data_IF_848151361918
#
_entry.id   IF_848151361918
#
_cell.length_a   1.000
_cell.length_b   1.000
_cell.length_c   1.000
_cell.angle_alpha   90.00
_cell.angle_beta   90.00
_cell.angle_gamma   90.00
#
_symmetry.space_group_name_H-M   'P 1'
#
loop_
_entity.id
_entity.type
_entity.pdbx_description
1 polymer ?
#
# COMPACT_ATOMS: atom_id res chain seq x y z
N UNK A 1 -10.72 26.17 8.46
CA UNK A 1 -11.68 25.79 7.07
C UNK A 1 -11.74 24.47 7.51
N UNK A 2 -11.21 23.63 8.29
CA UNK A 2 -10.88 22.30 8.52
C UNK A 2 -12.04 21.28 9.16
N UNK A 3 -13.41 22.22 9.82
CA UNK A 3 -14.36 21.67 10.64
C UNK A 3 -15.61 20.74 9.40
N UNK A 4 -15.59 21.55 8.28
CA UNK A 4 -16.63 20.78 7.81
C UNK A 4 -16.39 19.59 6.46
N UNK A 5 -14.86 19.82 6.03
CA UNK A 5 -14.49 18.05 5.50
C UNK A 5 -14.50 16.83 6.25
N UNK A 6 -14.58 16.94 7.88
CA UNK A 6 -14.85 16.26 8.84
C UNK A 6 -16.79 15.57 8.86
N UNK A 7 -17.27 16.68 9.36
CA UNK A 7 -18.54 16.22 8.66
C UNK A 7 -19.53 15.77 7.74
N UNK A 8 -18.95 15.69 6.63
CA UNK A 8 -19.35 15.44 5.63
C UNK A 8 -18.59 13.79 5.37
N UNK A 9 -17.80 13.32 5.71
CA UNK A 9 -17.44 12.18 5.54
C UNK A 9 -18.15 10.86 6.70
N UNK A 10 -18.01 11.70 7.82
CA UNK A 10 -19.11 11.49 8.82
C UNK A 10 -20.66 10.70 8.78
N UNK A 11 -20.77 11.68 7.89
CA UNK A 11 -22.68 11.95 7.20
C UNK A 11 -22.65 10.31 6.33
N UNK A 12 -21.45 10.72 4.93
CA UNK A 12 -21.18 9.47 4.13
C UNK A 12 -21.23 8.05 5.16
N UNK A 13 -20.22 7.58 5.59
CA UNK A 13 -20.28 6.82 6.43
C UNK A 13 -21.63 6.29 7.26
N UNK A 14 -22.19 6.90 7.74
CA UNK A 14 -23.35 7.14 7.93
C UNK A 14 -24.71 6.78 7.59
N UNK A 15 -24.44 7.39 6.24
CA UNK A 15 -25.60 7.25 5.17
C UNK A 15 -25.61 5.24 4.60
N UNK A 16 -23.85 4.78 4.18
CA UNK A 16 -23.62 3.99 3.77
C UNK A 16 -23.68 2.39 4.92
N UNK A 17 -22.92 3.25 6.02
CA UNK A 17 -23.87 2.09 7.12
C UNK A 17 -24.92 1.63 7.38
N UNK A 18 -26.10 2.79 7.23
CA UNK A 18 -27.47 2.78 7.37
C UNK A 18 -28.14 1.83 6.06
N UNK A 19 -27.85 2.17 5.28
CA UNK A 19 -28.09 1.18 4.32
C UNK A 19 -27.96 -0.24 4.07
N UNK A 20 -26.55 -0.30 4.68
CA UNK A 20 -25.84 -1.49 4.71
C UNK A 20 -26.61 -2.92 5.30
N UNK A 21 -27.90 -2.50 6.02
CA UNK A 21 -29.06 -3.63 6.35
C UNK A 21 -29.69 -4.22 4.80
N UNK A 22 -29.85 -3.31 3.70
CA UNK A 22 -30.90 -3.58 2.93
C UNK A 22 -30.33 -3.84 1.64
N UNK A 23 -28.77 -3.45 1.24
CA UNK A 23 -28.18 -3.68 -0.36
C UNK A 23 -27.00 -4.19 0.27
N UNK A 24 -26.77 -5.36 -1.17
CA UNK A 24 -25.11 -6.05 -1.14
C UNK A 24 -24.30 -4.60 -1.15
N UNK A 25 -23.10 -5.02 -0.29
CA UNK A 25 -22.30 -3.86 -0.38
C UNK A 25 -21.58 -3.19 -2.04
N UNK A 26 -20.97 -4.33 -3.03
CA UNK A 26 -20.77 -3.95 -4.31
C UNK A 26 -21.77 -2.76 -4.65
N UNK A 27 -23.52 -3.24 -4.21
CA UNK A 27 -24.26 -2.26 -4.84
C UNK A 27 -24.13 -0.61 -4.29
N UNK A 28 -24.09 -0.60 -2.98
CA UNK A 28 -23.54 0.23 -2.17
C UNK A 28 -22.50 1.40 -2.76
N UNK A 29 -21.43 0.26 -3.29
CA UNK A 29 -20.42 1.27 -3.98
C UNK A 29 -20.21 1.93 -4.89
N UNK A 30 -21.46 0.68 -5.74
CA UNK A 30 -21.92 1.77 -7.63
C UNK A 30 -22.92 2.99 -6.73
N UNK A 31 -23.20 2.74 -5.62
CA UNK A 31 -24.46 3.86 -5.74
C UNK A 31 -23.54 5.21 -5.12
N UNK A 32 -22.68 4.78 -4.12
CA UNK A 32 -21.92 5.73 -4.05
C UNK A 32 -21.08 6.44 -5.38
N UNK A 33 -20.44 5.83 -5.97
CA UNK A 33 -19.97 6.55 -7.68
C UNK A 33 -21.04 7.16 -8.05
N UNK A 34 -21.88 6.53 -8.21
CA UNK A 34 -23.11 7.80 -8.83
C UNK A 34 -23.39 8.99 -8.35
N UNK A 35 -23.54 9.02 -6.84
CA UNK A 35 -23.96 10.19 -6.18
C UNK A 35 -22.58 11.10 -6.29
N UNK A 36 -21.59 10.56 -6.20
CA UNK A 36 -20.12 11.67 -6.38
C UNK A 36 -19.97 11.60 -7.65
N UNK A 37 -20.37 11.70 -9.04
CA UNK A 37 -20.33 12.16 -10.31
C UNK A 37 -21.74 12.51 -10.41
N UNK A 38 -22.88 12.90 -9.55
CA UNK A 38 -23.85 13.90 -9.57
C UNK A 38 -23.20 15.22 -8.87
N UNK A 39 -22.39 14.71 -7.88
CA UNK A 39 -21.91 15.98 -7.10
C UNK A 39 -20.96 16.61 -8.32
N UNK A 40 -19.78 16.29 -8.55
CA UNK A 40 -18.59 16.27 -9.40
C UNK A 40 -19.35 17.09 -10.91
N UNK A 41 -20.44 17.06 -11.49
CA UNK A 41 -21.62 18.07 -12.55
C UNK A 41 -21.95 19.21 -11.51
N UNK A 42 -22.55 19.14 -10.49
CA UNK A 42 -22.92 20.39 -9.84
C UNK A 42 -22.12 21.09 -9.19
N UNK A 43 -20.72 20.73 -8.68
CA UNK A 43 -19.95 21.97 -7.68
C UNK A 43 -18.77 21.79 -8.43
N UNK A 44 -18.35 21.02 -9.46
CA UNK A 44 -16.85 20.80 -9.87
C UNK A 44 -16.04 20.22 -8.62
N UNK A 45 -14.97 19.18 -10.14
CA UNK A 45 -13.62 18.80 -8.79
C UNK A 45 -13.18 19.94 -8.23
N UNK A 46 -13.02 19.50 -6.54
CA UNK A 46 -12.16 20.24 -5.85
C UNK A 46 -10.61 20.12 -6.06
N UNK A 47 -10.64 18.91 -6.53
CA UNK A 47 -8.98 18.31 -6.72
C UNK A 47 -8.24 19.09 -7.52
N UNK A 48 -7.22 19.26 -7.36
CA UNK A 48 -6.25 19.72 -8.92
C UNK A 48 -6.06 18.01 -9.39
N UNK A 49 -6.26 18.04 -10.90
CA UNK A 49 -5.56 17.09 -11.45
C UNK A 49 -3.84 17.33 -11.47
N UNK A 50 -3.68 16.40 -11.10
CA UNK A 50 -2.24 16.11 -10.81
C UNK A 50 -1.25 15.85 -12.14
N UNK A 51 -1.69 16.36 -13.23
CA UNK A 51 -1.13 15.64 -14.57
C UNK A 51 0.78 16.19 -14.32
N UNK A 52 1.65 15.13 -14.26
CA UNK A 52 2.96 14.98 -14.10
C UNK A 52 3.54 14.83 -15.74
N UNK A 53 3.89 15.89 -16.22
CA UNK A 53 4.29 16.38 -17.47
C UNK A 53 5.88 15.41 -17.30
N UNK A 54 6.76 14.60 -18.36
CA UNK A 54 7.65 14.25 -18.05
C UNK A 54 8.33 15.22 -18.26
N UNK A 55 9.93 15.74 -17.80
CA UNK A 55 10.58 16.45 -17.50
C UNK A 55 11.64 16.15 -17.27
N UNK A 56 13.22 16.19 -17.98
CA UNK A 56 14.27 16.22 -17.08
C UNK A 56 14.41 17.04 -15.78
N UNK A 57 15.02 16.04 -14.61
CA UNK A 57 15.18 15.96 -13.19
C UNK A 57 16.98 16.78 -13.26
N UNK A 58 16.22 18.19 -12.91
CA UNK A 58 17.63 19.00 -12.69
C UNK A 58 18.57 18.77 -11.99
N UNK A 59 20.42 19.24 -12.19
CA UNK A 59 21.07 19.11 -11.87
C UNK A 59 20.79 19.08 -10.13
N UNK A 60 20.73 18.36 -8.88
CA UNK A 60 20.49 19.05 -7.61
C UNK A 60 21.70 19.84 -7.08
N UNK A 61 22.64 20.41 -7.45
CA UNK A 61 23.80 21.19 -7.18
C UNK A 61 22.94 22.36 -7.57
N UNK A 62 22.59 22.23 -8.71
CA UNK A 62 21.55 23.91 -9.36
C UNK A 62 20.83 24.40 -8.70
N UNK A 63 20.18 23.36 -7.91
CA UNK A 63 19.19 23.96 -7.26
C UNK A 63 19.11 25.01 -5.54
N UNK A 64 18.42 25.57 -5.05
CA UNK A 64 18.55 25.89 -3.85
C UNK A 64 18.07 24.67 -3.04
N UNK A 65 18.39 24.94 -1.83
CA UNK A 65 17.68 24.10 -0.93
C UNK A 65 16.31 23.46 -0.83
N UNK A 66 15.54 24.21 -1.09
CA UNK A 66 14.54 25.08 -0.33
C UNK A 66 13.37 24.39 -2.19
N UNK A 67 14.30 24.18 -2.95
CA UNK A 67 13.55 24.12 -4.01
C UNK A 67 13.29 22.94 -4.77
N UNK A 68 14.51 21.93 -3.82
CA UNK A 68 14.19 20.46 -3.68
C UNK A 68 12.78 19.48 -3.30
N UNK A 69 12.14 19.00 -4.04
CA UNK A 69 10.95 18.24 -4.33
C UNK A 69 11.04 17.15 -4.24
N UNK A 70 10.85 16.24 -2.99
CA UNK A 70 10.91 15.16 -3.18
C UNK A 70 9.69 14.44 -3.62
N UNK A 71 8.57 15.18 -4.03
CA UNK A 71 6.85 14.79 -4.13
C UNK A 71 7.40 13.86 -5.88
N UNK A 72 8.36 14.98 -6.55
CA UNK A 72 8.56 14.78 -8.02
C UNK A 72 8.71 13.54 -8.43
N UNK A 73 7.93 12.68 -8.99
CA UNK A 73 7.56 11.38 -9.43
C UNK A 73 9.00 10.90 -10.40
N UNK A 74 9.50 11.96 -11.03
CA UNK A 74 10.53 11.58 -12.07
C UNK A 74 11.82 11.55 -11.76
N UNK A 75 11.88 12.00 -10.04
CA UNK A 75 13.17 11.52 -9.73
C UNK A 75 13.43 10.36 -8.98
N UNK A 76 12.40 9.42 -9.21
CA UNK A 76 12.59 8.24 -8.93
C UNK A 76 12.46 7.88 -10.10
N UNK A 77 11.58 7.82 -11.17
CA UNK A 77 11.82 7.26 -12.28
C UNK A 77 13.01 7.31 -13.36
N UNK A 78 14.15 8.59 -13.16
CA UNK A 78 15.21 9.22 -13.34
C UNK A 78 16.35 8.61 -12.88
N UNK A 79 16.03 7.48 -11.86
CA UNK A 79 17.06 7.17 -10.76
C UNK A 79 17.97 8.25 -10.56
N UNK A 80 17.41 9.40 -10.18
CA UNK A 80 18.22 10.69 -9.79
C UNK A 80 17.80 10.98 -8.06
N UNK A 81 17.17 10.30 -7.08
CA UNK A 81 16.82 10.29 -6.35
C UNK A 81 17.62 10.16 -5.09
N UNK A 82 19.05 9.32 -5.27
CA UNK A 82 19.59 9.72 -4.57
C UNK A 82 20.86 10.38 -4.33
N UNK A 83 21.26 11.45 -5.05
CA UNK A 83 21.76 12.41 -4.58
C UNK A 83 20.72 13.63 -4.38
N UNK A 84 19.65 13.83 -4.48
CA UNK A 84 18.75 14.34 -4.11
C UNK A 84 18.53 14.40 -2.46
N UNK A 85 18.37 13.57 -1.93
CA UNK A 85 18.30 12.49 -0.42
C UNK A 85 19.76 12.74 -0.07
N UNK A 86 21.00 12.78 -0.69
CA UNK A 86 22.06 12.40 -0.32
C UNK A 86 22.22 14.12 0.35
N UNK A 87 21.99 14.85 -0.65
CA UNK A 87 21.95 16.33 -0.59
C UNK A 87 20.87 17.09 0.55
N UNK A 88 19.93 16.37 0.90
CA UNK A 88 18.99 16.70 2.16
C UNK A 88 19.54 16.24 3.58
N UNK A 89 20.04 14.96 3.40
CA UNK A 89 20.54 14.49 4.63
C UNK A 89 21.67 14.99 5.17
N UNK A 90 22.51 15.90 4.18
CA UNK A 90 23.87 16.49 4.44
C UNK A 90 23.50 18.44 5.35
N UNK A 91 22.30 18.88 4.34
CA UNK A 91 22.30 20.32 4.47
C UNK A 91 20.69 20.23 5.13
N UNK A 92 19.77 19.56 4.99
CA UNK A 92 18.54 20.15 5.21
C UNK A 92 17.43 18.28 5.92
N UNK A 93 18.44 17.78 6.78
CA UNK A 93 17.61 16.61 7.31
C UNK A 93 15.72 16.40 7.40
N UNK A 94 15.48 17.49 8.12
CA UNK A 94 14.17 17.93 8.20
C UNK A 94 13.82 19.50 7.25
N UNK A 95 13.40 18.80 5.89
CA UNK A 95 13.24 19.63 5.22
C UNK A 95 11.47 19.83 4.96
N UNK A 96 11.23 20.97 4.67
CA UNK A 96 9.85 21.54 4.68
C UNK A 96 9.66 22.02 2.90
N UNK A 97 9.06 20.82 2.35
CA UNK A 97 8.35 21.59 1.30
C UNK A 97 6.95 22.30 1.00
N UNK A 98 7.76 23.70 0.51
CA UNK A 98 6.19 24.49 1.04
C UNK A 98 5.31 24.54 -0.39
N UNK A 99 5.74 24.08 -1.77
CA UNK A 99 5.10 23.89 -2.68
C UNK A 99 5.08 22.27 -3.00
N UNK A 100 4.16 21.44 -3.16
CA UNK A 100 4.31 20.40 -4.13
C UNK A 100 3.11 19.99 -5.06
N UNK A 101 2.40 19.17 -5.61
CA UNK A 101 1.34 19.00 -6.14
C UNK A 101 0.24 18.75 -5.43
N UNK A 102 0.80 18.04 -3.78
CA UNK A 102 0.24 16.94 -2.86
C UNK A 102 -0.11 18.65 -1.51
N UNK A 103 0.31 20.03 -2.15
CA UNK A 103 0.24 20.60 -1.06
C UNK A 103 1.59 20.38 -0.22
N UNK A 104 1.98 21.43 1.16
CA UNK A 104 3.02 21.90 1.63
C UNK A 104 3.17 20.33 2.62
N UNK A 105 4.28 19.78 2.53
CA UNK A 105 4.66 18.64 3.60
C UNK A 105 6.13 18.97 4.10
N UNK A 106 6.74 18.21 5.51
CA UNK A 106 8.22 17.89 5.76
C UNK A 106 9.03 16.71 5.40
N UNK A 107 9.60 16.86 4.37
CA UNK A 107 10.49 15.33 4.38
C UNK A 107 11.91 15.03 5.37
N UNK A 108 11.70 14.04 5.91
CA UNK A 108 12.60 13.11 6.99
C UNK A 108 13.22 12.38 6.29
N UNK A 109 14.87 12.59 6.33
CA UNK A 109 15.66 12.20 5.30
C UNK A 109 16.55 11.08 6.23
N UNK A 110 16.69 11.58 7.38
CA UNK A 110 18.03 10.97 8.50
C UNK A 110 17.54 9.56 8.96
N UNK A 111 18.20 8.48 9.61
CA UNK A 111 17.58 7.13 9.83
C UNK A 111 16.83 7.49 11.23
N UNK A 112 17.60 8.09 12.17
CA UNK A 112 17.32 8.15 13.63
C UNK A 112 16.12 9.37 13.82
N UNK A 113 15.50 10.32 12.75
CA UNK A 113 14.86 11.59 12.84
C UNK A 113 13.06 10.57 12.00
N UNK A 114 13.59 9.45 10.76
CA UNK A 114 12.58 8.85 10.42
C UNK A 114 12.00 7.45 12.06
N UNK A 115 13.07 7.13 12.49
CA UNK A 115 12.88 6.14 13.53
C UNK A 115 11.81 6.71 14.44
N UNK A 116 12.41 8.36 15.29
CA UNK A 116 11.77 8.77 15.95
C UNK A 116 10.28 9.11 15.29
N UNK A 117 10.02 9.92 14.37
CA UNK A 117 8.54 10.43 13.89
C UNK A 117 8.03 8.35 13.99
N UNK A 118 7.98 7.54 13.19
CA UNK A 118 7.53 6.32 12.97
C UNK A 118 7.31 5.81 14.47
N UNK A 119 7.62 6.27 15.43
CA UNK A 119 7.63 5.16 16.93
C UNK A 119 7.30 6.20 17.87
N UNK A 120 6.99 7.44 17.28
CA UNK A 120 5.82 8.36 18.36
C UNK A 120 4.57 8.20 18.28
N UNK A 121 3.82 7.43 17.72
CA UNK A 121 2.54 7.64 17.30
C UNK A 121 1.79 8.71 17.88
N UNK A 122 1.60 9.15 19.25
CA UNK A 122 1.36 10.36 20.00
C UNK A 122 1.81 11.46 19.13
N UNK A 123 2.69 11.56 18.61
CA UNK A 123 3.04 12.67 18.17
C UNK A 123 2.86 12.85 16.60
N UNK A 124 2.87 11.61 16.21
CA UNK A 124 2.88 11.38 14.96
C UNK A 124 1.65 10.20 14.37
N UNK A 125 0.75 10.77 13.93
CA UNK A 125 -0.78 9.89 13.70
C UNK A 125 -0.32 9.17 12.42
N UNK A 126 -0.68 8.10 12.33
CA UNK A 126 -1.02 7.54 10.64
C UNK A 126 -2.50 7.85 9.86
N UNK A 127 -2.93 8.57 10.97
CA UNK A 127 -4.50 8.96 10.12
C UNK A 127 -4.10 10.21 9.68
N UNK A 128 -5.28 10.56 8.79
CA UNK A 128 -6.08 9.31 7.82
C UNK A 128 -5.81 8.88 6.79
N UNK A 129 -4.44 8.55 6.42
CA UNK A 129 -3.52 8.11 5.28
C UNK A 129 -2.41 8.47 5.67
N UNK A 130 -1.47 7.03 4.75
CA UNK A 130 -0.06 6.57 4.68
C UNK A 130 0.72 7.12 3.55
N UNK A 131 0.01 7.69 2.80
CA UNK A 131 0.64 8.25 1.41
C UNK A 131 0.75 9.68 0.94
N UNK A 132 1.39 10.14 0.81
CA UNK A 132 1.38 11.52 0.67
C UNK A 132 -0.36 12.60 -0.07
N UNK A 133 -0.45 11.96 -1.29
CA UNK A 133 -1.74 11.71 -1.47
C UNK A 133 -2.87 11.59 -0.75
N UNK A 134 -3.84 12.94 -1.08
CA UNK A 134 -5.32 12.63 0.22
C UNK A 134 -6.10 11.27 -0.80
N UNK A 135 -7.25 10.35 -0.11
CA UNK A 135 -8.07 9.46 -1.12
C UNK A 135 -9.19 10.38 -2.06
N UNK A 136 -9.41 9.62 -3.42
CA UNK A 136 -10.63 10.52 -3.46
C UNK A 136 -11.76 11.19 -2.59
N UNK A 137 -12.57 11.78 -3.01
CA UNK A 137 -13.49 12.30 -2.42
C UNK A 137 -14.64 11.47 -2.14
N UNK A 138 -14.71 11.01 -0.99
CA UNK A 138 -16.24 9.89 -1.31
C UNK A 138 -15.57 8.68 -1.29
N UNK A 139 -14.35 8.57 -1.62
CA UNK A 139 -13.94 6.91 -1.55
C UNK A 139 -13.06 6.50 0.05
N UNK A 140 -13.40 7.45 0.92
CA UNK A 140 -11.69 7.06 1.73
C UNK A 140 -12.50 5.67 2.52
N UNK A 141 -11.31 4.89 2.14
CA UNK A 141 -11.47 3.56 2.77
C UNK A 141 -10.60 3.44 3.86
N UNK A 142 -11.01 2.45 5.16
CA UNK A 142 -10.62 2.39 6.28
C UNK A 142 -10.03 1.20 6.64
N UNK A 143 -8.39 1.45 6.43
CA UNK A 143 -7.82 0.00 6.60
C UNK A 143 -6.57 0.44 7.90
N UNK A 144 -6.20 -0.64 8.59
CA UNK A 144 -5.62 -0.57 9.80
C UNK A 144 -3.97 -0.36 9.99
N UNK A 145 -3.54 -0.34 8.46
CA UNK A 145 -2.25 1.09 8.36
C UNK A 145 -2.37 2.21 8.83
N UNK A 146 -3.13 2.75 8.52
CA UNK A 146 -3.71 4.32 8.47
C UNK A 146 -4.56 4.00 9.59
N UNK A 147 -4.57 3.88 10.80
CA UNK A 147 -5.92 3.63 12.00
C UNK A 147 -4.07 3.78 13.10
N UNK A 148 -4.84 4.60 13.94
CA UNK A 148 -3.64 4.63 15.77
C UNK A 148 -4.06 3.72 16.91
N UNK A 149 -3.54 3.26 17.58
CA UNK A 149 -3.67 2.56 18.54
C UNK A 149 -4.74 3.28 19.40
N UNK A 150 -6.23 2.31 20.17
CA UNK A 150 -6.13 0.68 19.94
C UNK A 150 -6.65 -0.04 18.76
N UNK A 151 -7.39 0.73 17.87
CA UNK A 151 -8.03 0.00 16.49
C UNK A 151 -6.69 -0.41 15.92
N UNK A 152 -5.58 -0.04 15.31
CA UNK A 152 -4.43 -0.60 14.82
C UNK A 152 -4.63 -1.70 15.46
N UNK A 153 -4.27 -2.16 16.78
CA UNK A 153 -3.23 -2.90 17.16
C UNK A 153 -4.17 -3.83 17.08
N UNK A 154 -5.27 -4.00 17.97
CA UNK A 154 -6.87 -4.87 17.47
C UNK A 154 -6.57 -5.24 15.97
N UNK A 155 -7.06 -4.54 15.43
CA UNK A 155 -7.03 -5.31 14.09
C UNK A 155 -5.80 -6.19 13.45
N UNK A 156 -4.70 -5.46 13.56
CA UNK A 156 -3.03 -5.92 12.73
C UNK A 156 -3.42 -7.19 13.54
N UNK A 157 -3.19 -7.40 15.26
CA UNK A 157 -3.35 -9.02 15.85
C UNK A 157 -4.47 -9.97 15.06
N UNK A 158 -5.44 -9.58 14.57
CA UNK A 158 -6.35 -10.14 14.07
C UNK A 158 -5.47 -11.54 12.98
N UNK A 159 -4.63 -10.52 12.08
CA UNK A 159 -3.96 -11.29 10.40
C UNK A 159 -2.70 -11.69 10.83
N UNK A 160 -2.20 -11.48 11.91
CA UNK A 160 -0.83 -11.45 11.94
C UNK A 160 -0.13 -12.77 12.10
N UNK A 161 -1.18 -13.80 12.77
CA UNK A 161 -1.04 -15.21 12.94
C UNK A 161 -0.36 -16.06 11.52
N UNK A 162 -0.92 -15.90 10.46
CA UNK A 162 -0.81 -16.04 9.11
C UNK A 162 0.56 -16.10 8.82
N UNK A 163 1.24 -14.80 9.09
CA UNK A 163 2.60 -14.55 8.76
C UNK A 163 3.45 -14.59 9.66
N UNK A 164 2.92 -15.10 11.00
CA UNK A 164 3.90 -15.73 11.61
C UNK A 164 5.30 -16.57 11.69
N UNK A 165 6.66 -16.21 12.09
CA UNK A 165 7.44 -17.13 11.66
C UNK A 165 7.20 -18.96 11.91
N UNK A 166 6.48 -19.47 12.57
CA UNK A 166 6.05 -20.55 12.42
C UNK A 166 5.38 -20.77 11.17
N UNK A 167 4.41 -20.16 11.23
CA UNK A 167 3.37 -21.21 10.03
C UNK A 167 4.08 -20.50 8.71
N UNK A 168 4.92 -19.33 8.42
CA UNK A 168 5.74 -19.15 7.12
C UNK A 168 6.77 -20.67 7.37
N UNK A 169 7.15 -21.27 8.28
CA UNK A 169 7.99 -22.43 7.94
C UNK A 169 7.28 -23.74 7.64
N UNK A 170 5.87 -23.87 8.04
CA UNK A 170 4.72 -24.61 7.84
C UNK A 170 4.70 -24.35 5.79
N UNK A 171 4.81 -23.29 5.58
CA UNK A 171 4.73 -23.07 3.99
C UNK A 171 5.37 -22.71 3.02
N UNK A 172 6.66 -23.22 4.06
CA UNK A 172 7.84 -23.13 3.06
C UNK A 172 7.74 -24.38 1.73
N UNK A 173 7.48 -25.29 2.08
CA UNK A 173 7.34 -26.83 1.02
C UNK A 173 6.49 -25.95 -0.22
N UNK A 174 5.40 -25.41 0.58
CA UNK A 174 4.12 -24.73 -0.41
C UNK A 174 4.62 -23.57 -1.55
N UNK A 175 6.05 -22.93 -0.86
CA UNK A 175 6.09 -21.37 -1.30
C UNK A 175 7.20 -22.16 -2.58
N UNK A 176 8.17 -22.86 -2.07
CA UNK A 176 9.39 -23.50 -2.67
C UNK A 176 8.70 -24.26 -3.95
N UNK A 177 7.73 -25.11 -3.75
CA UNK A 177 6.73 -26.06 -5.31
C UNK A 177 6.17 -24.33 -6.17
N UNK A 178 5.93 -23.66 -5.75
CA UNK A 178 5.38 -22.63 -6.42
C UNK A 178 6.37 -22.04 -7.24
N UNK A 179 7.12 -21.79 -6.61
CA UNK A 179 8.44 -21.05 -6.85
C UNK A 179 8.99 -22.13 -8.12
N UNK A 180 9.24 -23.44 -7.70
CA UNK A 180 9.70 -24.02 -8.87
C UNK A 180 8.74 -24.54 -9.87
N UNK A 181 7.42 -24.40 -9.88
CA UNK A 181 6.70 -24.27 -10.91
C UNK A 181 6.81 -23.05 -11.88
N UNK A 182 6.78 -22.10 -11.36
CA UNK A 182 7.02 -20.58 -12.31
C UNK A 182 8.19 -20.97 -12.85
N UNK A 183 9.38 -21.29 -12.05
CA UNK A 183 10.86 -21.54 -12.92
C UNK A 183 10.59 -22.35 -14.10
N UNK A 184 10.25 -23.31 -13.85
CA UNK A 184 10.00 -24.76 -14.90
C UNK A 184 9.26 -24.20 -15.89
N UNK A 185 8.16 -23.28 -16.04
CA UNK A 185 7.27 -23.13 -17.18
C UNK A 185 8.12 -21.94 -18.10
N UNK A 186 9.02 -21.28 -17.40
CA UNK A 186 9.90 -20.23 -18.44
C UNK A 186 10.16 -20.96 -19.76
N UNK A 187 10.20 -20.11 -20.77
CA UNK A 187 11.13 -20.18 -22.02
C UNK A 187 12.48 -20.44 -21.48
N UNK A 188 13.29 -21.00 -22.07
CA UNK A 188 14.43 -21.17 -22.18
C UNK A 188 15.16 -20.79 -23.81
N UNK A 189 14.50 -20.87 -24.56
CA UNK A 189 15.01 -20.28 -25.82
C UNK A 189 14.78 -18.74 -25.98
N UNK A 190 14.14 -17.84 -25.29
CA UNK A 190 13.96 -16.61 -25.81
C UNK A 190 14.01 -16.23 -24.68
N UNK A 191 14.13 -14.59 -25.02
CA UNK A 191 13.84 -13.82 -24.56
C UNK A 191 12.09 -13.64 -23.73
N UNK A 192 12.28 -12.90 -22.00
CA UNK A 192 10.30 -12.79 -21.60
C UNK A 192 10.61 -12.02 -20.26
N UNK A 193 9.60 -11.72 -20.54
CA UNK A 193 9.47 -10.34 -19.37
C UNK A 193 9.48 -10.54 -17.89
N UNK A 194 10.48 -10.30 -17.21
CA UNK A 194 10.50 -11.44 -15.42
C UNK A 194 9.58 -11.36 -15.21
N UNK A 195 9.19 -9.76 -14.71
CA UNK A 195 7.47 -8.95 -14.18
C UNK A 195 6.29 -9.87 -14.15
N UNK A 196 5.87 -10.21 -15.22
CA UNK A 196 4.61 -10.88 -15.33
C UNK A 196 4.87 -12.42 -15.30
N UNK A 197 6.04 -12.50 -15.85
CA UNK A 197 5.96 -13.97 -15.67
C UNK A 197 6.19 -15.02 -14.15
N UNK A 198 7.21 -13.96 -13.68
CA UNK A 198 7.93 -14.46 -12.52
C UNK A 198 7.16 -13.98 -10.99
N UNK A 199 7.57 -12.63 -10.77
CA UNK A 199 7.20 -12.30 -9.86
C UNK A 199 5.44 -11.48 -9.29
N UNK A 200 4.70 -11.03 -10.46
CA UNK A 200 3.42 -11.49 -10.57
C UNK A 200 2.67 -12.30 -10.33
N UNK A 201 2.76 -13.09 -11.25
CA UNK A 201 2.38 -14.87 -10.53
C UNK A 201 2.44 -15.20 -10.15
N UNK A 202 3.83 -15.66 -8.95
CA UNK A 202 4.33 -15.99 -8.01
C UNK A 202 3.46 -15.08 -6.76
N UNK A 203 3.39 -13.80 -6.32
CA UNK A 203 2.68 -13.21 -5.58
C UNK A 203 1.59 -13.28 -5.47
N UNK A 204 0.61 -13.08 -6.55
CA UNK A 204 -0.68 -14.30 -7.23
C UNK A 204 -1.33 -15.22 -6.48
N UNK A 205 0.12 -16.00 -7.33
CA UNK A 205 -0.25 -17.91 -6.57
C UNK A 205 -0.53 -17.46 -5.15
N UNK A 206 0.69 -17.14 -3.71
CA UNK A 206 0.83 -16.90 -2.57
C UNK A 206 -0.65 -16.14 -2.36
N UNK A 207 -0.83 -14.56 -2.88
CA UNK A 207 -2.19 -14.44 -2.31
C UNK A 207 -4.10 -14.97 -2.30
N UNK A 208 -3.87 -15.92 -3.24
CA UNK A 208 -4.52 -16.38 -3.48
C UNK A 208 -4.87 -17.61 -2.26
N UNK A 209 -3.57 -18.13 -1.46
CA UNK A 209 -3.97 -19.29 -0.61
C UNK A 209 -4.01 -18.43 0.11
N UNK A 210 -2.77 -16.96 0.59
CA UNK A 210 -3.45 -16.76 2.04
C UNK A 210 -4.31 -16.05 2.05
N UNK A 211 -5.20 -15.62 1.35
CA UNK A 211 -7.06 -15.34 1.71
C UNK A 211 -8.03 -16.69 1.21
N UNK A 212 -7.49 -17.31 0.89
CA UNK A 212 -8.32 -18.40 0.54
C UNK A 212 -9.42 -18.09 -1.03
N UNK A 213 -8.66 -17.61 -1.74
CA UNK A 213 -9.19 -16.86 -2.86
C UNK A 213 -9.15 -17.86 -3.95
N UNK A 214 -10.20 -18.08 -4.86
CA UNK A 214 -10.27 -18.78 -5.59
C UNK A 214 -9.14 -18.66 -6.67
N UNK A 215 -8.70 -19.94 -7.02
CA UNK A 215 -7.12 -20.31 -7.14
C UNK A 215 -7.21 -19.54 -8.99
N UNK A 216 -8.31 -19.63 -9.88
CA UNK A 216 -8.53 -20.04 -10.92
C UNK A 216 -8.64 -17.94 -11.20
N UNK A 217 -8.90 -17.39 -10.33
CA UNK A 217 -9.20 -15.81 -10.34
C UNK A 217 -8.48 -15.07 -9.66
N UNK A 218 -6.94 -15.91 -9.55
CA UNK A 218 -5.93 -15.04 -8.48
C UNK A 218 -4.99 -13.89 -9.49
N UNK A 219 -5.35 -14.02 -10.67
CA UNK A 219 -4.77 -12.55 -11.24
C UNK A 219 -5.81 -11.37 -10.97
N UNK A 220 -6.30 -11.49 -10.42
CA UNK A 220 -7.76 -10.30 -10.06
C UNK A 220 -7.09 -9.56 -8.99
N UNK A 221 -6.00 -10.67 -8.19
CA UNK A 221 -5.79 -9.79 -6.61
C UNK A 221 -4.79 -9.01 -7.33
N UNK A 222 -3.86 -9.59 -8.34
CA UNK A 222 -2.74 -8.47 -9.18
C UNK A 222 -3.18 -7.58 -9.73
N UNK A 223 -4.36 -7.46 -10.40
CA UNK A 223 -4.90 -6.62 -11.24
C UNK A 223 -5.25 -5.46 -10.08
N UNK A 224 -6.17 -5.63 -9.36
CA UNK A 224 -6.70 -4.62 -8.25
C UNK A 224 -5.54 -4.26 -7.84
N UNK A 225 -4.42 -5.07 -7.21
CA UNK A 225 -3.07 -4.39 -6.57
C UNK A 225 -2.74 -3.41 -7.51
N UNK A 226 -2.20 -4.12 -8.98
CA UNK A 226 -1.90 -3.03 -9.53
C UNK A 226 -3.27 -1.20 -10.05
N UNK A 227 -3.92 -1.42 -9.64
CA UNK A 227 -4.79 -0.37 -10.13
C UNK A 227 -4.78 0.42 -8.86
N UNK A 228 -5.13 -0.44 -7.51
CA UNK A 228 -5.06 0.78 -6.22
C UNK A 228 -3.80 1.46 -5.92
N UNK A 229 -2.80 0.03 -6.31
CA UNK A 229 -1.07 0.74 -6.25
C UNK A 229 -0.86 2.09 -7.00
N UNK A 230 -1.36 2.27 -8.20
CA UNK A 230 -1.16 3.14 -9.25
C UNK A 230 -1.72 4.62 -9.06
N UNK A 231 -3.17 4.45 -8.36
CA UNK A 231 -3.85 5.63 -7.87
C UNK A 231 -3.33 6.07 -6.59
N UNK A 232 -2.51 5.37 -5.89
CA UNK A 232 -1.83 6.02 -4.29
C UNK A 232 -0.71 6.17 -5.08
N UNK A 233 -0.06 5.49 -5.85
CA UNK A 233 1.46 6.16 -6.27
C UNK A 233 1.69 7.80 -6.80
N UNK A 234 2.52 8.85 -6.02
CA UNK A 234 3.33 9.66 -6.75
C UNK A 234 4.38 9.31 -7.20
N UNK A 235 4.80 8.35 -8.06
CA UNK A 235 5.31 7.33 -8.51
C UNK A 235 5.93 7.84 -9.84
N UNK A 236 4.80 8.19 -10.63
CA UNK A 236 4.81 8.32 -11.56
C UNK A 236 3.98 7.19 -12.77
N UNK A 237 3.38 6.46 -12.22
CA UNK A 237 2.69 5.35 -12.32
C UNK A 237 1.34 6.15 -13.55
N UNK A 238 0.44 5.84 -14.58
CA UNK A 238 -0.63 6.55 -14.57
C UNK A 238 -2.18 6.56 -13.56
N UNK A 239 -2.31 7.35 -13.32
CA UNK A 239 -3.57 7.36 -12.32
C UNK A 239 -4.84 7.03 -12.72
N UNK A 240 -4.88 5.35 -12.00
CA UNK A 240 -6.03 4.98 -12.10
C UNK A 240 -7.51 6.16 -12.01
N UNK A 241 -7.95 6.02 -13.28
CA UNK A 241 -9.26 6.80 -13.49
C UNK A 241 -9.92 6.76 -11.71
N UNK A 242 -10.65 7.28 -11.21
CA UNK A 242 -11.79 7.02 -10.15
C UNK A 242 -12.53 6.18 -10.11
N UNK A 243 -13.76 6.31 -11.24
CA UNK A 243 -13.85 5.45 -12.45
C UNK A 243 -14.07 4.11 -11.90
N UNK A 244 -12.24 3.62 -12.60
CA UNK A 244 -12.07 2.27 -12.46
C UNK A 244 -11.33 1.93 -11.00
N UNK A 245 -11.22 2.86 -10.07
CA UNK A 245 -11.03 2.71 -8.34
C UNK A 245 -12.38 2.00 -8.23
N UNK A 246 -13.75 2.95 -8.33
CA UNK A 246 -15.16 2.47 -7.61
C UNK A 246 -15.73 1.18 -8.18
N UNK A 247 -15.30 0.53 -9.51
CA UNK A 247 -15.13 -0.90 -10.22
C UNK A 247 -14.99 -1.26 -9.59
N UNK A 248 -13.55 -1.67 -9.40
CA UNK A 248 -12.81 -2.39 -8.59
C UNK A 248 -12.79 -2.60 -7.36
N UNK A 249 -13.31 -1.78 -6.39
CA UNK A 249 -13.73 -1.57 -5.03
C UNK A 249 -14.75 -2.34 -4.67
N UNK A 250 -15.96 -2.20 -5.97
CA UNK A 250 -17.00 -3.25 -6.02
C UNK A 250 -17.24 -4.38 -6.22
N UNK A 251 -16.15 -4.45 -7.21
CA UNK A 251 -16.11 -6.04 -7.95
C UNK A 251 -15.30 -7.15 -6.94
N UNK A 252 -14.15 -6.58 -6.07
CA UNK A 252 -13.40 -6.91 -4.68
C UNK A 252 -14.31 -7.15 -3.49
N UNK A 253 -15.63 -6.55 -3.52
CA UNK A 253 -16.53 -6.23 -2.32
C UNK A 253 -17.47 -7.47 -2.81
N UNK A 254 -17.59 -7.30 -4.10
CA UNK A 254 -18.66 -8.94 -4.27
C UNK A 254 -18.02 -10.27 -3.86
N UNK A 255 -16.76 -10.49 -4.49
CA UNK A 255 -15.92 -11.22 -4.71
C UNK A 255 -15.60 -12.01 -3.04
N UNK A 256 -15.07 -11.04 -2.29
CA UNK A 256 -14.57 -11.76 -0.60
C UNK A 256 -15.98 -11.46 0.27
N UNK A 257 -17.11 -10.72 -0.72
CA UNK A 257 -18.61 -11.02 0.04
C UNK A 257 -19.09 -12.25 0.05
N UNK A 258 -18.69 -12.82 -1.15
CA UNK A 258 -19.13 -14.30 -1.16
C UNK A 258 -18.72 -15.00 -0.59
N UNK A 259 -17.11 -15.02 -0.82
CA UNK A 259 -15.66 -15.44 0.06
C UNK A 259 -16.36 -15.72 1.87
N UNK A 260 -16.56 -14.49 2.03
CA UNK A 260 -16.97 -14.70 3.34
C UNK A 260 -18.29 -15.28 3.75
N UNK A 261 -19.25 -15.37 3.45
CA UNK A 261 -20.75 -15.54 3.47
C UNK A 261 -20.59 -17.46 3.12
N UNK A 262 -19.65 -17.95 2.22
CA UNK A 262 -18.99 -19.52 1.97
C UNK A 262 -18.69 -20.06 2.98
N UNK A 263 -17.52 -19.23 3.42
CA UNK A 263 -16.81 -19.31 5.06
C UNK A 263 -17.75 -19.58 6.34
N UNK A 264 -18.29 -18.87 6.28
CA UNK A 264 -19.98 -18.70 7.12
C UNK A 264 -20.60 -19.89 7.37
N UNK A 265 -21.06 -19.80 6.13
CA UNK A 265 -22.16 -21.51 5.90
C UNK A 265 -21.46 -22.20 6.37
N UNK A 266 -20.18 -22.99 5.51
CA UNK A 266 -19.28 -23.65 6.19
C UNK A 266 -19.11 -24.16 7.91
N UNK A 267 -18.82 -22.79 8.52
CA UNK A 267 -18.25 -22.97 9.72
C UNK A 267 -19.68 -23.31 10.55
N UNK A 268 -20.71 -22.65 10.09
CA UNK A 268 -22.00 -23.06 10.69
C UNK A 268 -22.80 -24.94 9.94
N UNK A 269 -22.39 -25.54 9.20
CA UNK A 269 -22.38 -26.92 9.09
C UNK A 269 -21.56 -27.81 9.68
N UNK A 270 -20.28 -26.94 10.41
CA UNK A 270 -19.41 -27.76 11.59
C UNK A 270 -17.96 -27.95 11.01
N UNK A 271 -17.94 -27.28 9.78
CA UNK A 271 -16.22 -27.71 9.04
C UNK A 271 -15.69 -26.95 9.87
N UNK A 272 -14.21 -27.40 9.93
CA UNK A 272 -13.25 -26.49 10.71
C UNK A 272 -12.53 -25.27 9.88
N UNK A 273 -12.50 -24.56 10.62
CA UNK A 273 -11.87 -23.23 9.50
C UNK A 273 -10.77 -23.60 9.20
N UNK A 274 -10.58 -23.31 7.36
CA UNK A 274 -9.35 -23.14 7.12
C UNK A 274 -8.04 -22.20 7.80
N UNK A 275 -6.82 -22.34 7.61
CA UNK A 275 -5.63 -21.38 8.20
C UNK A 275 -5.56 -20.37 6.87
N UNK A 276 -6.46 -19.37 7.04
CA UNK A 276 -6.42 -18.18 5.75
C UNK A 276 -6.73 -16.84 6.69
N UNK A 277 -6.25 -15.62 5.57
CA UNK A 277 -6.79 -14.42 6.27
C UNK A 277 -7.94 -14.04 6.68
N UNK A 278 -8.96 -14.70 5.79
CA UNK A 278 -10.51 -14.40 5.90
C UNK A 278 -10.78 -15.18 7.12
N UNK A 279 -10.46 -16.41 7.12
CA UNK A 279 -11.01 -17.36 8.38
C UNK A 279 -10.29 -16.79 9.69
N UNK A 280 -9.66 -16.01 9.66
CA UNK A 280 -8.81 -15.46 10.98
C UNK A 280 -9.49 -14.07 11.69
N UNK A 281 -10.03 -13.49 10.52
CA UNK A 281 -10.70 -12.08 10.34
C UNK A 281 -11.88 -12.47 10.71
N UNK A 282 -12.72 -14.16 10.17
CA UNK A 282 -14.07 -14.54 11.11
C UNK A 282 -14.15 -14.82 12.87
N UNK A 283 -13.05 -15.45 12.60
CA UNK A 283 -12.70 -15.74 13.90
C UNK A 283 -12.57 -15.04 15.22
N UNK A 284 -12.25 -13.99 14.75
CA UNK A 284 -11.71 -12.82 15.81
C UNK A 284 -12.76 -11.83 16.10
N UNK A 285 -12.90 -11.82 17.78
CA UNK A 285 -14.02 -11.25 18.00
C UNK A 285 -14.03 -9.25 17.59
N UNK A 286 -13.43 -9.02 17.55
CA UNK A 286 -12.80 -7.83 17.24
C UNK A 286 -13.22 -7.23 15.68
N UNK A 287 -13.42 -8.06 15.21
CA UNK A 287 -13.08 -8.25 13.51
C UNK A 287 -14.06 -9.18 13.00
N UNK A 288 -14.92 -10.22 13.71
CA UNK A 288 -16.22 -11.22 13.01
C UNK A 288 -17.28 -10.28 12.49
N UNK A 289 -17.70 -9.26 12.69
CA UNK A 289 -18.56 -8.22 11.91
C UNK A 289 -18.23 -7.23 11.08
N UNK A 290 -16.86 -7.42 10.27
CA UNK A 290 -16.17 -6.32 9.40
C UNK A 290 -16.74 -6.85 8.47
N UNK A 291 -17.75 -7.50 7.62
CA UNK A 291 -18.25 -7.38 6.41
C UNK A 291 -19.73 -6.47 6.77
N UNK A 292 -20.16 -5.96 7.91
CA UNK A 292 -20.56 -5.57 8.15
C UNK A 292 -20.32 -3.70 8.42
N UNK A 293 -19.05 -3.41 8.02
CA UNK A 293 -18.29 -2.31 7.94
C UNK A 293 -18.00 -2.01 6.75
N UNK A 294 -18.57 -1.72 6.05
CA UNK A 294 -18.11 -1.76 4.10
C UNK A 294 -16.68 -0.90 4.15
N UNK A 295 -16.29 0.00 4.50
CA UNK A 295 -15.08 0.77 3.45
C UNK A 295 -13.97 0.45 4.56
N UNK A 296 -14.10 -0.03 6.20
CA UNK A 296 -13.46 -1.14 6.84
C UNK A 296 -12.84 -2.32 6.01
N UNK A 297 -13.60 -2.91 5.65
CA UNK A 297 -13.59 -4.70 5.27
C UNK A 297 -12.79 -4.70 3.78
N UNK A 298 -13.83 -3.35 2.95
CA UNK A 298 -12.78 -3.55 2.02
C UNK A 298 -11.05 -2.70 2.00
N UNK A 299 -11.27 -1.72 2.88
CA UNK A 299 -9.73 -0.95 3.18
C UNK A 299 -8.94 -2.30 3.69
N UNK A 300 -9.44 -2.80 4.49
CA UNK A 300 -8.37 -3.96 4.97
C UNK A 300 -8.23 -5.20 4.41
N UNK A 301 -8.96 -5.29 2.60
CA UNK A 301 -8.86 -6.35 1.95
C UNK A 301 -7.89 -5.59 1.10
N UNK A 302 -8.38 -4.36 0.66
CA UNK A 302 -7.25 -3.82 -0.26
C UNK A 302 -5.49 -3.73 0.30
N UNK A 303 -5.54 -3.24 1.56
CA UNK A 303 -4.00 -3.30 2.46
C UNK A 303 -3.12 -4.70 2.24
N UNK A 304 -4.41 -5.82 2.63
CA UNK A 304 -3.47 -7.20 2.81
C UNK A 304 -3.19 -7.74 1.20
N UNK A 305 -3.97 -7.30 0.16
CA UNK A 305 -3.59 -7.66 -1.22
C UNK A 305 -2.61 -6.59 -1.94
N UNK A 306 -2.93 -5.41 -1.71
CA UNK A 306 -1.71 -4.47 -1.92
C UNK A 306 -0.10 -4.78 -1.49
N UNK A 307 -0.26 -4.79 -0.05
CA UNK A 307 0.68 -4.93 0.63
C UNK A 307 1.49 -6.64 0.71
N UNK A 308 1.10 -7.23 0.39
CA UNK A 308 1.66 -9.19 -0.01
C UNK A 308 1.85 -9.37 -1.46
N UNK A 309 1.30 -8.56 -2.75
CA UNK A 309 1.86 -8.32 -3.88
C UNK A 309 3.07 -7.56 -4.32
N UNK A 310 2.83 -6.26 -4.19
CA UNK A 310 3.74 -4.90 -4.33
C UNK A 310 4.94 -5.08 -3.93
N UNK A 311 4.95 -5.22 -2.87
CA UNK A 311 6.21 -5.30 -1.75
C UNK A 311 7.56 -6.26 -2.28
N UNK A 312 6.69 -7.38 -2.35
CA UNK A 312 7.18 -9.09 -2.58
C UNK A 312 7.66 -9.12 -4.25
N UNK A 313 6.80 -8.51 -5.41
CA UNK A 313 6.75 -8.51 -6.48
C UNK A 313 8.01 -7.26 -6.85
N UNK A 314 8.47 -6.34 -6.41
CA UNK A 314 9.35 -5.18 -6.77
C UNK A 314 10.37 -5.76 -6.06
N UNK A 315 10.40 -6.18 -4.81
CA UNK A 315 11.37 -7.14 -4.10
C UNK A 315 12.22 -8.30 -5.00
N UNK A 316 11.30 -9.09 -5.57
CA UNK A 316 11.82 -10.30 -6.35
C UNK A 316 12.53 -9.57 -7.79
N UNK A 317 11.72 -8.50 -8.33
CA UNK A 317 12.07 -7.96 -9.67
C UNK A 317 13.46 -6.79 -9.03
N UNK A 318 13.83 -6.58 -8.46
CA UNK A 318 14.98 -5.48 -7.95
C UNK A 318 16.22 -6.58 -7.64
N UNK A 319 15.69 -7.33 -7.14
CA UNK A 319 17.09 -8.56 -6.96
C UNK A 319 17.25 -8.91 -7.73
N UNK A 320 16.62 -9.73 -9.35
CA UNK A 320 17.10 -9.57 -9.96
C UNK A 320 17.81 -9.08 -10.88
N UNK A 321 17.47 -7.37 -11.14
CA UNK A 321 18.47 -6.77 -11.47
C UNK A 321 19.34 -6.16 -10.87
N UNK A 322 19.30 -6.38 -9.66
CA UNK A 322 20.55 -5.99 -8.81
C UNK A 322 21.81 -6.92 -9.08
N UNK A 323 21.20 -8.36 -9.35
CA UNK A 323 22.54 -9.75 -9.36
C UNK A 323 23.06 -9.01 -10.63
N UNK A 324 22.17 -8.90 -11.58
CA UNK A 324 22.92 -8.20 -12.60
C UNK A 324 23.78 -7.00 -13.14
N UNK A 325 23.42 -5.89 -12.24
CA UNK A 325 24.08 -4.51 -11.95
C UNK A 325 25.68 -5.03 -11.39
N UNK A 326 25.55 -6.21 -10.12
CA UNK A 326 26.69 -6.56 -9.29
C UNK A 326 27.14 -8.06 -9.55
N UNK A 327 27.47 -8.16 -10.71
CA UNK A 327 28.07 -9.53 -11.04
C UNK A 327 28.58 -10.28 -9.52
N UNK A 328 29.70 -9.63 -9.32
CA UNK A 328 30.66 -9.96 -8.19
C UNK A 328 29.74 -11.05 -6.68
N UNK A 329 28.95 -9.59 -6.81
CA UNK A 329 27.93 -10.52 -5.72
C UNK A 329 27.03 -11.58 -5.94
N UNK A 330 26.76 -11.44 -7.35
CA UNK A 330 26.35 -12.93 -7.50
C UNK A 330 27.14 -13.83 -7.64
N UNK A 331 28.44 -13.58 -8.06
CA UNK A 331 29.42 -15.04 -7.98
C UNK A 331 29.42 -15.26 -6.20
N UNK A 332 29.70 -14.15 -5.24
CA UNK A 332 29.80 -14.40 -4.21
C UNK A 332 28.58 -15.50 -3.55
N UNK A 333 27.50 -14.91 -3.72
CA UNK A 333 26.05 -15.87 -3.30
C UNK A 333 26.51 -17.30 -4.27
N UNK A 334 26.42 -17.73 -5.58
CA UNK A 334 26.70 -18.80 -5.85
C UNK A 334 27.98 -19.69 -4.81
N UNK A 335 28.85 -18.56 -4.82
CA UNK A 335 29.74 -19.81 -3.84
C UNK A 335 29.38 -19.49 -2.33
N UNK A 336 28.56 -19.23 -2.12
CA UNK A 336 28.44 -19.30 -0.43
C UNK A 336 27.02 -18.88 -0.37
N UNK A 337 26.26 -20.14 -0.62
CA UNK A 337 24.44 -19.91 -0.52
C UNK A 337 24.12 -19.69 0.69
N UNK A 338 24.64 -19.92 1.79
CA UNK A 338 24.33 -19.34 2.82
C UNK A 338 23.84 -17.35 3.36
N UNK A 339 24.61 -17.30 2.33
CA UNK A 339 24.38 -15.59 2.34
C UNK A 339 22.88 -15.32 2.04
N UNK A 340 21.92 -16.11 1.50
CA UNK A 340 20.40 -15.87 0.70
C UNK A 340 19.96 -14.83 1.82
N UNK A 341 19.88 -15.69 2.80
CA UNK A 341 18.88 -14.75 3.79
C UNK A 341 19.84 -12.80 4.12
N UNK A 342 20.70 -12.68 4.61
CA UNK A 342 21.32 -11.79 4.39
C UNK A 342 21.21 -11.13 3.16
N UNK A 343 21.24 -11.73 1.68
CA UNK A 343 21.00 -11.07 0.61
C UNK A 343 19.52 -10.26 0.51
N UNK A 344 18.34 -11.35 0.63
CA UNK A 344 17.24 -10.85 0.81
C UNK A 344 16.79 -9.45 1.40
N UNK A 345 17.35 -9.56 3.00
CA UNK A 345 17.44 -8.03 3.61
C UNK A 345 18.11 -6.92 2.61
N UNK A 346 19.60 -7.40 2.20
CA UNK A 346 20.04 -6.18 0.96
C UNK A 346 19.13 -6.06 0.17
N UNK A 347 18.63 -6.83 -0.81
CA UNK A 347 17.71 -6.10 -1.96
C UNK A 347 16.48 -5.63 -1.31
N UNK A 348 16.10 -5.71 -0.11
CA UNK A 348 14.52 -5.27 0.25
C UNK A 348 15.84 -3.87 0.74
N UNK A 349 16.14 -3.61 1.37
CA UNK A 349 16.72 -1.87 1.50
C UNK A 349 17.37 -1.41 0.74
N UNK A 350 17.99 -1.92 -0.59
CA UNK A 350 18.20 -1.33 -2.06
C UNK A 350 17.46 -0.74 -2.84
N UNK A 351 16.37 -1.95 -2.98
CA UNK A 351 15.15 -2.23 -3.80
C UNK A 351 14.08 -0.64 -3.14
N UNK A 352 14.64 -0.98 -1.78
CA UNK A 352 12.87 -0.08 -0.94
C UNK A 352 11.50 -0.07 -1.57
N UNK A 353 11.06 -1.02 -1.92
CA UNK A 353 9.54 -1.34 -2.44
C UNK A 353 8.48 -0.41 -1.83
N UNK A 354 8.68 0.15 -0.78
CA UNK A 354 7.88 1.08 -0.37
C UNK A 354 8.63 2.33 0.08
N UNK A 355 8.98 3.60 -1.10
CA UNK A 355 9.89 4.10 -0.94
C UNK A 355 9.57 5.44 0.06
N UNK A 356 8.33 5.45 0.58
CA UNK A 356 7.91 6.11 1.74
C UNK A 356 6.73 6.48 2.25
N UNK A 357 6.31 6.94 3.68
CA UNK A 357 5.14 6.79 4.46
C UNK A 357 4.80 7.99 4.79
N UNK A 358 3.89 8.26 4.69
CA UNK A 358 3.10 9.82 5.59
C UNK A 358 2.29 9.74 6.97
N UNK A 359 3.05 10.85 8.22
CA UNK A 359 2.27 10.60 9.47
C UNK A 359 1.64 11.75 9.13
N UNK A 360 1.16 12.42 10.34
CA UNK A 360 0.47 14.01 10.64
C UNK A 360 0.81 14.46 11.72
N UNK A 361 1.60 15.83 12.14
CA UNK A 361 2.04 15.77 13.16
C UNK A 361 0.71 16.36 14.39
N UNK A 362 0.23 15.89 15.69
CA UNK A 362 -1.01 15.83 16.29
C UNK A 362 -0.97 17.22 17.18
N UNK A 363 0.44 17.44 17.56
CA UNK A 363 1.10 18.59 18.05
C UNK A 363 2.29 19.19 17.54
N UNK A 364 2.37 20.61 17.91
CA UNK A 364 3.62 21.52 17.86
C UNK A 364 4.90 20.25 17.84
N UNK A 365 6.06 20.03 16.99
CA UNK A 365 7.17 18.98 17.56
C UNK A 365 8.48 20.12 16.88
N UNK A 366 9.46 20.02 18.16
CA UNK A 366 10.79 20.53 17.74
C UNK A 366 11.46 19.33 17.00
N UNK A 367 12.13 19.31 15.85
CA UNK A 367 12.77 18.38 15.26
C UNK A 367 14.02 18.83 14.50
N UNK A 368 15.43 19.05 14.71
CA UNK A 368 16.02 19.38 14.62
C UNK A 368 16.46 20.58 14.64
N UNK A 369 15.80 21.52 14.97
CA UNK A 369 15.50 22.84 15.25
C UNK A 369 14.59 23.42 14.52
N UNK A 370 13.79 22.41 13.76
CA UNK A 370 12.76 22.64 13.01
C UNK A 370 11.50 22.58 13.66
N UNK A 371 10.62 23.55 13.64
CA UNK A 371 8.81 23.67 14.27
C UNK A 371 8.20 23.23 12.91
N UNK A 372 7.71 21.51 13.41
CA UNK A 372 6.67 20.69 12.81
C UNK A 372 5.20 21.06 13.33
N UNK A 373 4.28 21.55 13.03
CA UNK A 373 3.03 22.47 13.17
C UNK A 373 2.26 21.10 13.69
N UNK A 374 1.54 21.06 14.48
CA UNK A 374 0.25 20.30 14.87
C UNK A 374 -1.02 20.38 12.82
N UNK A 375 -0.45 19.53 12.68
CA UNK A 375 -1.54 19.37 11.43
C UNK A 375 -1.09 19.15 10.18
N UNK A 376 0.59 19.66 10.10
CA UNK A 376 1.56 19.37 9.38
C UNK A 376 1.69 17.65 8.63
N UNK A 377 1.90 17.21 7.35
CA UNK A 377 1.86 16.26 7.08
C UNK A 377 3.80 16.30 7.09
N UNK A 378 4.34 15.25 7.44
CA UNK A 378 5.68 14.41 7.73
C UNK A 378 5.67 13.10 6.46
N UNK A 379 6.87 13.13 5.90
CA UNK A 379 6.70 12.21 4.63
C UNK A 379 8.19 11.39 4.94
N UNK A 380 8.35 10.37 5.25
CA UNK A 380 9.50 9.85 6.21
C UNK A 380 10.08 8.41 4.83
#
# INVERSE_FOLDING_TARGET
MSTKTSSTNAIQTKMINASSKVLPMHLQIKALKMLMKAKKKTVGSRRPQVNFVETPVPDVNSLAIEDIDTSNPFLYRQDQWRAYFKRLRDEAPVHYQKKSPFGPFWSITRYEDILFVDKNHELFSSEPQIILGDPPEGLSVEMFIAMDPPKHDVQRRAVQGVVAPKNLKEMEGLIRSRAAEVLDSLPLDKPFNWVPAVSKELTGRMLATLLDFPYEERHKLVDWSDRLSGAASATGGEFTDEDVMFDDAADMARAFSRLWRDKEARRAAGEEPSFDLISMLQGNDDTKDLINRPMEFIGNLALLIVGGNDTTRNSMSGGVLALNQFPEEFAKLKAKPDLIPNMVSEIIRWQTPLANMRRVATQDVELRGQTIKKGDRVLM
#
